data_IF_706612130856
#
_entry.id   IF_706612130856
#
_cell.length_a   1.000
_cell.length_b   1.000
_cell.length_c   1.000
_cell.angle_alpha   90.00
_cell.angle_beta   90.00
_cell.angle_gamma   90.00
#
_symmetry.space_group_name_H-M   'P 1'
#
loop_
_entity.id
_entity.type
_entity.pdbx_description
1 polymer ?
#
# COMPACT_ATOMS: atom_id res chain seq x y z
N UNK A 1 -37.79 4.77 -17.38
CA UNK A 1 -36.48 3.82 -17.69
C UNK A 1 -36.27 3.19 -16.10
N UNK A 2 -36.85 1.65 -15.63
CA UNK A 2 -37.37 0.99 -14.68
C UNK A 2 -35.28 0.83 -14.59
N UNK A 3 -34.90 1.58 -12.80
CA UNK A 3 -33.79 1.55 -12.57
C UNK A 3 -34.13 0.04 -11.06
N UNK A 4 -33.61 -1.10 -11.46
CA UNK A 4 -33.36 -1.88 -10.44
C UNK A 4 -32.29 -1.58 -9.19
N UNK A 5 -32.46 -1.01 -8.21
CA UNK A 5 -31.65 -1.11 -6.91
C UNK A 5 -31.59 -2.57 -6.60
N UNK A 6 -30.39 -3.55 -7.10
CA UNK A 6 -29.85 -4.82 -6.26
C UNK A 6 -29.78 -4.23 -4.82
N UNK A 7 -30.75 -4.91 -4.20
CA UNK A 7 -30.70 -4.81 -2.84
C UNK A 7 -29.49 -5.53 -1.75
N UNK A 8 -28.30 -4.81 -1.56
CA UNK A 8 -26.73 -4.79 -0.68
C UNK A 8 -27.30 -5.90 0.15
N UNK A 9 -25.99 -7.19 -0.88
CA UNK A 9 -26.08 -8.35 0.03
C UNK A 9 -25.62 -8.54 1.26
N UNK A 10 -26.20 -8.24 2.43
CA UNK A 10 -25.69 -8.13 3.39
C UNK A 10 -27.30 -8.24 4.44
N UNK A 11 -27.80 -9.36 4.29
CA UNK A 11 -28.70 -9.60 5.21
C UNK A 11 -28.32 -11.03 5.54
N UNK A 12 -27.41 -11.92 5.10
CA UNK A 12 -27.09 -12.78 5.13
C UNK A 12 -25.52 -12.81 6.54
N UNK A 13 -25.80 -12.88 7.52
CA UNK A 13 -25.35 -13.06 9.00
C UNK A 13 -24.83 -12.66 9.88
N UNK A 14 -25.47 -11.74 9.90
CA UNK A 14 -25.52 -11.54 11.67
C UNK A 14 -26.34 -12.93 11.94
N UNK A 15 -25.80 -13.89 11.92
CA UNK A 15 -26.45 -14.83 13.45
C UNK A 15 -26.08 -14.44 14.50
N UNK A 16 -27.30 -13.81 15.27
CA UNK A 16 -27.24 -13.85 16.43
C UNK A 16 -27.36 -15.33 17.09
N UNK A 17 -26.58 -16.10 17.82
CA UNK A 17 -27.09 -17.43 18.27
C UNK A 17 -27.99 -17.29 19.44
N UNK A 18 -29.53 -17.56 18.85
CA UNK A 18 -30.74 -17.72 19.87
C UNK A 18 -30.73 -17.77 21.20
N UNK A 19 -29.83 -18.13 22.19
CA UNK A 19 -30.02 -18.23 23.13
C UNK A 19 -29.01 -17.43 23.99
N UNK A 20 -28.73 -16.29 23.47
CA UNK A 20 -27.57 -14.87 23.90
C UNK A 20 -29.21 -13.90 23.53
N UNK A 21 -28.75 -13.25 24.76
CA UNK A 21 -29.64 -11.83 24.69
C UNK A 21 -28.57 -10.82 24.40
N UNK A 22 -28.80 -10.23 23.14
CA UNK A 22 -27.78 -8.95 22.81
C UNK A 22 -27.83 -8.02 24.27
N UNK A 23 -26.37 -7.89 24.68
CA UNK A 23 -25.75 -6.88 25.23
C UNK A 23 -26.88 -5.48 24.83
N UNK A 24 -27.30 -4.81 26.08
CA UNK A 24 -27.96 -3.73 25.89
C UNK A 24 -27.00 -2.30 25.12
N UNK A 25 -25.91 -2.72 25.20
CA UNK A 25 -25.21 -1.63 24.64
C UNK A 25 -25.12 -1.50 23.17
N UNK A 26 -24.97 -3.16 22.58
CA UNK A 26 -24.84 -3.59 21.25
C UNK A 26 -26.49 -2.99 20.86
N UNK A 27 -27.58 -2.99 21.52
CA UNK A 27 -29.04 -3.17 21.16
C UNK A 27 -28.77 -0.96 20.61
N UNK A 28 -28.53 -0.31 21.85
CA UNK A 28 -28.66 0.93 22.02
C UNK A 28 -27.27 1.81 20.66
N UNK A 29 -26.39 1.18 20.45
CA UNK A 29 -25.28 1.14 19.47
C UNK A 29 -25.86 1.01 17.58
N UNK A 30 -27.05 -0.15 17.59
CA UNK A 30 -27.39 -0.30 16.75
C UNK A 30 -28.70 0.43 16.95
N UNK A 31 -29.42 1.11 17.23
CA UNK A 31 -30.52 2.01 17.46
C UNK A 31 -29.87 3.46 16.36
N UNK A 32 -28.67 3.94 17.20
CA UNK A 32 -28.02 5.11 17.39
C UNK A 32 -27.78 5.00 15.88
N UNK A 33 -26.82 3.97 15.31
CA UNK A 33 -26.39 3.80 13.94
C UNK A 33 -27.56 3.56 12.40
N UNK A 34 -28.40 3.02 13.11
CA UNK A 34 -29.60 3.08 11.92
C UNK A 34 -30.56 4.34 12.23
N UNK A 35 -30.48 5.14 13.22
CA UNK A 35 -31.04 6.65 13.35
C UNK A 35 -29.86 7.00 12.96
N UNK A 36 -28.93 7.33 12.49
CA UNK A 36 -27.98 8.01 11.81
C UNK A 36 -27.62 7.83 10.33
N UNK A 37 -27.80 6.34 10.01
CA UNK A 37 -28.31 6.12 8.30
C UNK A 37 -29.38 6.71 7.63
N UNK A 38 -30.63 6.55 9.07
CA UNK A 38 -31.76 7.45 8.18
C UNK A 38 -31.50 8.60 8.31
N UNK A 39 -31.35 9.40 8.60
CA UNK A 39 -31.07 11.11 8.55
C UNK A 39 -30.72 11.42 7.72
N UNK A 40 -28.71 10.83 7.63
CA UNK A 40 -28.30 10.78 6.44
C UNK A 40 -28.82 10.00 4.97
N UNK A 41 -29.36 9.26 4.74
CA UNK A 41 -30.47 8.85 3.83
C UNK A 41 -31.74 9.84 3.38
N UNK A 42 -32.26 10.20 4.61
CA UNK A 42 -33.28 11.63 4.54
C UNK A 42 -32.81 12.98 4.08
N UNK A 43 -31.78 13.20 4.51
CA UNK A 43 -31.00 14.61 4.14
C UNK A 43 -30.52 14.38 2.74
N UNK A 44 -29.86 13.18 2.50
CA UNK A 44 -29.46 12.67 0.65
C UNK A 44 -30.69 13.26 -0.23
N UNK A 45 -32.10 12.16 0.07
CA UNK A 45 -33.27 12.72 -0.38
C UNK A 45 -33.97 13.86 -0.39
N UNK A 46 -33.87 14.73 1.03
CA UNK A 46 -34.39 15.87 0.89
C UNK A 46 -33.70 16.71 -0.03
N UNK A 47 -32.16 16.71 -0.34
CA UNK A 47 -30.90 17.32 -1.20
C UNK A 47 -31.38 17.02 -3.21
N UNK A 48 -31.68 15.89 -3.40
CA UNK A 48 -32.60 15.30 -4.32
C UNK A 48 -33.91 16.11 -5.18
N UNK A 49 -34.88 16.15 -3.67
CA UNK A 49 -35.97 16.75 -4.09
C UNK A 49 -36.52 18.23 -3.78
N UNK A 50 -35.46 18.59 -2.86
CA UNK A 50 -35.70 20.55 -3.32
C UNK A 50 -34.13 20.78 -3.25
N UNK A 51 -33.76 21.02 -4.44
CA UNK A 51 -31.96 21.59 -4.88
C UNK A 51 -32.16 23.16 -3.76
N UNK A 52 -30.62 22.54 -3.19
CA UNK A 52 -30.00 23.38 -1.97
C UNK A 52 -30.59 23.24 -0.71
N UNK A 53 -30.89 22.06 -0.24
CA UNK A 53 -31.84 21.84 1.15
C UNK A 53 -31.19 20.20 1.03
N UNK A 54 -30.12 19.89 1.81
CA UNK A 54 -29.54 19.12 1.98
C UNK A 54 -28.21 18.37 2.36
N UNK A 55 -27.56 17.81 2.49
CA UNK A 55 -25.67 17.67 2.69
C UNK A 55 -25.15 18.54 0.93
N UNK A 56 -24.44 19.16 1.24
CA UNK A 56 -23.87 19.54 0.05
C UNK A 56 -22.89 18.73 -0.27
N UNK A 57 -22.12 18.43 -1.74
CA UNK A 57 -21.04 18.09 -2.61
C UNK A 57 -20.18 17.68 -1.62
N UNK A 58 -19.75 19.27 -1.21
CA UNK A 58 -17.95 18.77 -0.32
C UNK A 58 -18.92 17.92 0.89
N UNK A 59 -19.82 18.39 1.80
CA UNK A 59 -20.36 17.56 2.84
C UNK A 59 -20.99 16.21 2.38
N UNK A 60 -21.26 15.64 1.57
CA UNK A 60 -20.78 14.15 0.83
C UNK A 60 -19.22 13.70 0.70
N UNK A 61 -18.70 14.69 0.40
CA UNK A 61 -17.51 13.88 0.02
C UNK A 61 -16.34 14.29 1.21
N UNK A 62 -16.71 15.09 2.32
CA UNK A 62 -16.08 14.76 3.36
C UNK A 62 -17.09 13.66 4.08
N UNK A 63 -18.13 13.28 3.63
CA UNK A 63 -18.81 12.01 4.31
C UNK A 63 -18.17 11.31 3.85
N UNK A 64 -17.63 11.01 2.56
CA UNK A 64 -17.12 9.82 2.20
C UNK A 64 -15.32 9.60 2.32
N UNK A 65 -14.69 10.79 2.53
CA UNK A 65 -13.33 10.73 3.30
C UNK A 65 -13.72 10.25 4.69
N UNK A 66 -14.81 10.57 5.06
CA UNK A 66 -14.74 10.52 6.62
C UNK A 66 -15.83 9.46 6.77
N UNK A 67 -16.08 8.38 6.18
CA UNK A 67 -17.00 7.81 6.33
C UNK A 67 -15.83 6.20 6.88
N UNK A 68 -15.02 6.51 7.36
CA UNK A 68 -14.26 5.63 8.14
C UNK A 68 -14.81 6.27 9.86
N UNK A 69 -16.48 6.16 9.69
CA UNK A 69 -16.55 6.05 10.86
C UNK A 69 -15.98 5.29 12.00
N UNK A 70 -14.99 5.92 13.19
CA UNK A 70 -14.00 4.88 13.52
C UNK A 70 -15.44 3.58 15.02
N UNK A 71 -15.14 2.64 14.13
CA UNK A 71 -15.91 1.26 15.03
C UNK A 71 -15.27 1.69 16.29
N UNK A 72 -15.74 1.47 16.94
CA UNK A 72 -15.06 0.98 18.98
C UNK A 72 -15.16 0.09 18.46
N UNK A 73 -13.60 -0.91 18.47
CA UNK A 73 -13.34 -2.07 18.32
C UNK A 73 -14.09 -2.77 19.72
N UNK A 74 -15.26 -3.60 18.91
CA UNK A 74 -15.80 -4.64 19.48
C UNK A 74 -15.32 -5.48 20.17
N UNK A 75 -14.94 -5.33 21.69
CA UNK A 75 -14.26 -6.04 22.70
C UNK A 75 -14.27 -7.22 22.16
N UNK A 76 -13.12 -8.10 21.39
CA UNK A 76 -12.94 -9.53 20.98
C UNK A 76 -12.30 -9.99 22.35
N UNK A 77 -12.99 -11.77 22.50
CA UNK A 77 -12.39 -12.52 23.46
C UNK A 77 -10.94 -12.21 23.44
N UNK A 78 -9.88 -11.95 24.75
CA UNK A 78 -8.97 -12.14 25.24
C UNK A 78 -7.62 -12.73 24.30
N UNK A 79 -8.10 -13.36 23.11
CA UNK A 79 -7.38 -14.43 22.21
C UNK A 79 -7.13 -14.04 20.35
N UNK A 80 -7.98 -13.11 20.54
CA UNK A 80 -8.00 -12.17 19.32
C UNK A 80 -6.59 -11.52 18.53
N UNK A 81 -5.80 -12.41 17.89
CA UNK A 81 -4.55 -12.50 17.30
C UNK A 81 -4.21 -10.98 16.65
N UNK A 82 -5.39 -10.65 16.24
CA UNK A 82 -5.22 -9.48 15.21
C UNK A 82 -5.08 -8.39 15.81
N UNK A 83 -5.49 -7.93 17.02
CA UNK A 83 -5.26 -7.58 17.75
C UNK A 83 -4.24 -6.14 17.79
N UNK A 84 -2.97 -7.24 18.46
CA UNK A 84 -1.73 -6.30 18.13
C UNK A 84 -0.98 -5.81 16.87
N UNK A 85 -1.49 -6.83 15.74
CA UNK A 85 -1.24 -6.09 14.64
C UNK A 85 -2.10 -4.53 13.94
N UNK A 86 -3.56 -4.69 14.64
CA UNK A 86 -4.12 -3.48 14.65
C UNK A 86 -3.74 -2.53 15.38
N UNK A 87 -3.18 -2.97 16.82
CA UNK A 87 -2.77 -1.60 17.48
C UNK A 87 -1.61 -1.12 16.85
N UNK A 88 -0.36 -1.85 16.31
CA UNK A 88 0.33 -1.51 15.83
C UNK A 88 -0.11 -0.58 14.60
N UNK A 89 -0.94 -0.92 13.67
CA UNK A 89 -1.11 0.03 12.35
C UNK A 89 -1.49 1.08 12.76
N UNK A 90 -2.65 1.27 14.00
CA UNK A 90 -3.10 2.80 14.38
C UNK A 90 -1.96 3.21 14.91
N UNK A 91 -1.18 2.99 15.80
CA UNK A 91 -0.38 3.90 16.12
C UNK A 91 0.84 4.02 15.20
N UNK A 92 1.31 3.22 14.11
CA UNK A 92 1.62 4.24 13.22
C UNK A 92 1.08 4.93 12.81
N UNK A 93 -0.21 4.91 11.83
CA UNK A 93 -1.29 5.84 11.36
C UNK A 93 -1.19 7.54 12.39
N UNK A 94 -1.68 7.34 13.63
CA UNK A 94 -1.61 8.31 14.20
C UNK A 94 -0.61 9.28 14.39
N UNK A 95 0.92 8.10 14.67
CA UNK A 95 1.98 9.15 14.38
C UNK A 95 2.64 9.44 13.24
N UNK A 96 2.24 8.97 12.57
CA UNK A 96 2.72 9.74 10.71
C UNK A 96 1.73 10.48 10.29
N UNK A 97 0.52 10.59 10.67
CA UNK A 97 -0.85 11.56 10.04
C UNK A 97 -0.95 12.58 11.14
N UNK A 98 -0.91 12.11 12.13
CA UNK A 98 -1.70 13.00 13.16
C UNK A 98 -3.04 13.09 13.73
N UNK A 99 -3.37 11.64 13.15
CA UNK A 99 -4.99 11.14 12.50
C UNK A 99 -5.55 9.69 12.73
N UNK A 100 -6.21 8.65 13.62
CA UNK A 100 -6.79 7.84 13.28
C UNK A 100 -7.61 7.39 11.64
N UNK A 101 -7.10 6.29 11.49
CA UNK A 101 -7.96 5.44 9.96
C UNK A 101 -9.01 4.67 10.58
N UNK A 102 -10.04 3.97 9.81
CA UNK A 102 -10.49 2.78 9.54
C UNK A 102 -10.14 1.57 9.30
N UNK A 103 -9.55 0.84 10.23
CA UNK A 103 -8.60 -0.51 9.93
C UNK A 103 -10.06 -2.24 9.66
N UNK A 104 -11.09 -1.95 9.75
CA UNK A 104 -12.04 -3.01 9.84
C UNK A 104 -11.51 -3.64 8.12
N UNK A 105 -11.68 -3.28 6.96
CA UNK A 105 -11.49 -3.75 5.94
C UNK A 105 -9.83 -4.50 5.90
N UNK A 106 -8.93 -4.17 6.58
CA UNK A 106 -7.34 -4.77 6.84
C UNK A 106 -7.80 -5.91 8.21
N UNK A 107 -8.44 -5.94 9.14
CA UNK A 107 -9.02 -6.47 9.90
C UNK A 107 -9.57 -7.82 9.52
N UNK A 108 -10.45 -7.72 8.52
CA UNK A 108 -11.41 -8.78 7.66
C UNK A 108 -10.40 -9.55 6.97
N UNK A 109 -9.09 -8.82 5.78
CA UNK A 109 -8.58 -9.43 5.29
C UNK A 109 -7.94 -10.66 6.46
N UNK A 110 -6.68 -9.79 7.63
CA UNK A 110 -6.03 -10.57 8.20
C UNK A 110 -6.76 -11.34 8.62
N UNK A 111 -7.94 -11.76 9.26
CA UNK A 111 -9.25 -12.78 9.59
C UNK A 111 -8.87 -14.01 8.29
N UNK A 112 -8.84 -13.38 7.21
CA UNK A 112 -9.22 -14.79 5.96
C UNK A 112 -7.74 -15.13 5.59
N UNK A 113 -6.38 -14.29 5.65
CA UNK A 113 -5.24 -14.48 5.64
C UNK A 113 -4.56 -15.86 6.54
N UNK A 114 -5.05 -15.09 7.71
CA UNK A 114 -5.25 -16.39 8.87
C UNK A 114 -3.19 -16.19 9.44
N UNK A 115 -3.36 -16.54 10.82
CA UNK A 115 -2.39 -16.07 11.43
C UNK A 115 -1.18 -17.23 11.08
N UNK A 116 -1.15 -18.46 10.20
CA UNK A 116 0.10 -19.39 10.13
C UNK A 116 0.55 -18.80 9.34
N UNK A 117 -0.07 -17.80 7.76
CA UNK A 117 0.75 -17.34 6.78
C UNK A 117 1.67 -16.20 7.18
N UNK A 118 0.36 -15.14 8.13
CA UNK A 118 1.29 -13.84 8.83
C UNK A 118 2.26 -14.45 9.07
N UNK A 119 2.76 -15.43 10.14
CA UNK A 119 3.88 -15.87 10.87
C UNK A 119 5.14 -16.11 10.28
N UNK A 120 4.56 -16.82 8.80
CA UNK A 120 5.84 -17.66 7.76
C UNK A 120 6.15 -16.00 6.83
N UNK A 121 5.33 -15.13 6.73
CA UNK A 121 5.62 -14.30 5.70
C UNK A 121 6.51 -13.41 6.74
N UNK A 122 6.03 -13.11 8.10
CA UNK A 122 7.43 -12.52 8.70
C UNK A 122 8.57 -12.93 8.87
N UNK A 123 8.50 -14.28 8.97
CA UNK A 123 9.75 -15.66 9.32
C UNK A 123 10.44 -14.79 8.54
N UNK A 124 10.05 -14.33 6.98
CA UNK A 124 10.55 -14.54 5.62
C UNK A 124 10.60 -12.58 5.50
N UNK A 125 10.60 -12.32 6.55
CA UNK A 125 10.96 -10.34 6.03
C UNK A 125 9.92 -9.77 5.36
N UNK A 126 9.01 -10.38 5.53
CA UNK A 126 7.81 -9.51 4.86
C UNK A 126 6.33 -9.58 6.30
N UNK A 127 5.94 -8.31 6.21
CA UNK A 127 4.88 -7.76 6.75
C UNK A 127 3.76 -7.51 6.10
N UNK A 128 2.20 -7.45 6.71
CA UNK A 128 1.03 -7.40 6.14
C UNK A 128 0.55 -5.86 6.56
N UNK A 129 0.53 -4.67 6.21
CA UNK A 129 0.16 -3.67 6.69
C UNK A 129 -1.09 -2.89 5.51
N UNK A 130 -1.18 -1.89 5.93
CA UNK A 130 -2.61 -1.16 5.17
C UNK A 130 -1.89 0.46 5.35
N UNK A 131 -1.29 0.70 4.36
CA UNK A 131 -0.67 2.82 4.39
C UNK A 131 -2.68 2.82 4.03
N UNK A 132 -2.98 4.04 4.34
CA UNK A 132 -4.26 4.74 4.64
C UNK A 132 -4.22 5.30 3.14
N UNK A 133 -5.02 5.68 2.97
CA UNK A 133 -5.78 6.42 1.71
C UNK A 133 -5.71 7.45 2.09
N UNK A 134 -4.31 8.16 1.33
CA UNK A 134 -3.86 9.91 1.64
C UNK A 134 -3.38 10.45 0.27
N UNK A 135 -3.93 11.40 -0.30
CA UNK A 135 -3.44 12.55 -1.09
C UNK A 135 -2.23 13.52 -0.32
N UNK A 136 -0.96 13.61 -1.10
CA UNK A 136 0.16 13.88 -0.19
C UNK A 136 0.17 15.38 -1.14
N UNK A 137 -0.56 16.19 -0.64
CA UNK A 137 -0.10 17.59 -1.55
C UNK A 137 0.97 18.19 -1.11
N UNK A 138 1.88 18.80 -2.28
CA UNK A 138 3.12 19.37 -2.32
C UNK A 138 2.75 20.64 -1.08
N UNK A 139 4.07 20.47 -0.49
CA UNK A 139 4.27 21.26 0.69
C UNK A 139 3.41 20.92 2.01
N UNK A 140 3.01 19.79 2.34
CA UNK A 140 1.68 18.82 3.08
C UNK A 140 2.87 19.15 4.68
N UNK A 141 2.74 19.65 5.81
CA UNK A 141 3.47 19.17 6.91
C UNK A 141 2.48 17.99 7.45
N UNK A 142 3.01 16.84 7.79
CA UNK A 142 2.51 15.65 8.65
C UNK A 142 3.45 15.23 9.69
N UNK A 143 3.23 14.84 10.94
CA UNK A 143 3.47 14.67 12.15
C UNK A 143 4.85 13.58 11.78
N UNK A 144 4.72 12.53 11.32
CA UNK A 144 5.74 11.75 10.80
C UNK A 144 6.72 11.92 9.86
N UNK A 145 5.92 12.82 8.77
CA UNK A 145 6.52 13.02 7.24
C UNK A 145 8.25 13.82 7.65
N UNK A 146 9.29 13.14 7.81
CA UNK A 146 10.70 13.84 7.93
C UNK A 146 10.81 14.53 6.91
N UNK A 147 11.05 13.89 5.34
CA UNK A 147 10.93 14.16 4.44
C UNK A 147 9.85 14.03 3.47
N UNK A 148 9.92 14.86 3.39
CA UNK A 148 8.82 15.32 1.95
C UNK A 148 8.68 14.55 0.58
N UNK A 149 8.08 14.23 -0.32
CA UNK A 149 7.63 13.78 -1.85
C UNK A 149 8.23 15.39 -2.17
N UNK A 150 9.66 15.12 -3.43
CA UNK A 150 10.45 16.00 -4.13
C UNK A 150 9.58 16.84 -4.98
N UNK A 151 9.82 18.36 -5.14
CA UNK A 151 9.12 18.72 -5.67
C UNK A 151 9.23 18.64 -7.42
N UNK A 152 10.13 18.20 -8.03
CA UNK A 152 10.45 17.43 -9.34
C UNK A 152 9.52 16.88 -9.20
N UNK A 153 9.00 15.73 -8.58
CA UNK A 153 7.71 14.80 -8.41
C UNK A 153 6.46 15.48 -8.72
N UNK A 154 6.67 16.38 -8.30
CA UNK A 154 4.95 17.17 -8.43
C UNK A 154 4.76 17.74 -9.62
N UNK A 155 6.37 18.29 -10.46
CA UNK A 155 6.32 18.59 -11.81
C UNK A 155 5.77 18.08 -12.41
N UNK A 156 6.53 16.65 -12.35
CA UNK A 156 5.93 15.49 -13.28
C UNK A 156 4.85 14.90 -13.35
N UNK A 157 4.00 15.05 -12.40
CA UNK A 157 2.49 14.76 -11.96
C UNK A 157 1.90 15.66 -13.09
N UNK A 158 2.18 17.19 -12.20
CA UNK A 158 1.19 18.16 -13.32
C UNK A 158 1.44 18.11 -14.65
N UNK A 159 2.39 17.73 -15.52
CA UNK A 159 2.81 17.95 -16.23
C UNK A 159 2.14 16.73 -17.38
N UNK A 160 1.65 15.86 -16.12
CA UNK A 160 0.87 14.62 -17.26
C UNK A 160 2.17 13.55 -17.51
N UNK A 161 3.66 13.70 -17.01
CA UNK A 161 4.53 12.72 -17.49
C UNK A 161 4.27 11.33 -16.65
N UNK A 162 3.80 10.90 -15.68
CA UNK A 162 3.58 10.06 -14.76
C UNK A 162 2.71 8.81 -15.11
N UNK A 163 3.50 7.49 -15.26
CA UNK A 163 1.77 6.55 -16.09
C UNK A 163 2.62 5.14 -14.95
N UNK A 164 0.99 4.73 -14.65
CA UNK A 164 1.29 3.09 -14.44
C UNK A 164 0.60 2.12 -15.32
N UNK A 165 1.29 0.72 -15.20
CA UNK A 165 0.68 -0.20 -15.73
C UNK A 165 -0.32 -0.87 -15.70
N UNK A 166 -1.52 -0.90 -15.46
CA UNK A 166 -2.60 -1.27 -15.04
C UNK A 166 -3.33 -2.09 -15.95
N UNK A 167 -2.89 -3.79 -16.38
CA UNK A 167 -3.39 -4.81 -16.76
C UNK A 167 -3.27 -4.53 -18.53
N UNK A 168 -1.73 -3.99 -18.78
CA UNK A 168 -1.83 -3.67 -19.87
C UNK A 168 -1.84 -2.22 -20.79
N UNK A 169 -2.37 -1.44 -19.47
CA UNK A 169 -2.52 -0.02 -19.99
C UNK A 169 -2.33 0.93 -19.16
N UNK A 170 -1.88 1.69 -20.07
CA UNK A 170 -0.69 2.99 -19.43
C UNK A 170 -1.84 4.10 -18.56
N UNK A 171 -1.78 3.54 -17.24
CA UNK A 171 -2.82 4.80 -16.53
C UNK A 171 -1.96 5.95 -16.24
N UNK A 172 -2.73 7.48 -16.72
CA UNK A 172 -2.46 8.57 -16.46
C UNK A 172 -2.24 8.93 -14.55
N UNK A 173 -1.47 8.92 -13.93
CA UNK A 173 -1.64 9.54 -12.49
C UNK A 173 -0.78 10.98 -12.95
N UNK A 174 -1.87 11.70 -11.92
CA UNK A 174 -1.73 12.74 -11.24
C UNK A 174 -1.65 13.08 -10.04
N UNK A 175 -1.35 12.85 -9.07
CA UNK A 175 -1.81 12.59 -7.71
C UNK A 175 -0.55 11.24 -7.12
N UNK A 176 0.31 12.16 -6.08
CA UNK A 176 1.00 11.96 -5.00
C UNK A 176 0.08 10.90 -3.93
N UNK A 177 0.00 9.67 -3.98
CA UNK A 177 -1.40 8.91 -2.97
C UNK A 177 -0.62 7.43 -2.64
N UNK A 178 -1.34 7.16 -1.49
CA UNK A 178 -1.29 5.84 -0.95
C UNK A 178 -3.02 5.20 -1.35
N UNK A 179 -2.90 4.41 -1.42
CA UNK A 179 -3.84 3.69 -1.79
C UNK A 179 -5.69 3.11 -0.78
N UNK A 180 -4.66 3.34 0.17
CA UNK A 180 -5.67 2.47 1.30
C UNK A 180 -5.71 1.03 1.41
N UNK A 181 -5.05 0.32 0.31
CA UNK A 181 -4.54 -0.96 -0.14
C UNK A 181 -4.08 -1.99 1.18
N UNK A 182 -4.60 -3.19 1.50
CA UNK A 182 -3.86 -4.31 2.28
C UNK A 182 -2.68 -4.84 1.42
N UNK A 183 -1.12 -4.75 1.95
CA UNK A 183 -0.27 -5.05 1.16
C UNK A 183 0.48 -5.56 2.15
N UNK A 184 1.38 -6.63 1.44
CA UNK A 184 2.79 -7.03 1.74
C UNK A 184 4.27 -6.48 1.70
N UNK A 185 4.64 -5.84 2.95
CA UNK A 185 5.52 -5.38 2.41
C UNK A 185 7.34 -5.83 2.51
N UNK A 186 8.14 -6.04 1.86
CA UNK A 186 9.64 -6.37 2.08
C UNK A 186 10.03 -5.20 3.40
N UNK A 187 10.55 -5.60 4.58
CA UNK A 187 10.73 -5.25 5.71
C UNK A 187 12.14 -4.78 5.12
N UNK A 188 13.18 -5.48 4.71
CA UNK A 188 14.65 -5.32 4.55
C UNK A 188 14.87 -3.93 4.33
N UNK A 189 16.15 -3.43 4.95
CA UNK A 189 16.97 -2.29 4.15
C UNK A 189 17.58 -2.62 3.08
N UNK A 190 17.31 -1.79 2.38
CA UNK A 190 18.06 -2.48 0.87
C UNK A 190 19.97 -1.79 1.67
N UNK A 191 20.51 -3.06 0.47
CA UNK A 191 22.10 -3.22 1.05
C UNK A 191 23.04 -1.61 0.60
N UNK A 192 24.13 -1.00 0.86
CA UNK A 192 24.57 0.08 0.70
C UNK A 192 25.61 -1.19 -0.94
N UNK A 193 26.32 -0.26 -1.67
CA UNK A 193 26.59 -0.26 -2.74
C UNK A 193 28.13 -0.97 -2.75
N UNK A 194 28.48 -2.06 -2.88
CA UNK A 194 29.59 -2.96 -3.19
C UNK A 194 30.01 -3.39 -4.17
N UNK A 195 30.87 -2.59 -5.60
CA UNK A 195 30.89 -2.37 -6.83
C UNK A 195 30.14 -3.46 -7.30
N UNK A 196 28.60 -3.63 -7.09
CA UNK A 196 28.08 -4.51 -8.22
C UNK A 196 27.86 -6.38 -7.27
N UNK A 197 28.39 -6.33 -6.15
CA UNK A 197 28.04 -7.88 -5.04
C UNK A 197 27.43 -7.33 -4.26
N UNK A 198 26.70 -6.25 -3.85
CA UNK A 198 26.10 -6.50 -3.06
C UNK A 198 24.89 -7.14 -2.81
N UNK A 199 23.91 -7.46 -1.51
CA UNK A 199 23.27 -8.54 -1.59
C UNK A 199 22.34 -8.19 -0.80
N UNK A 200 20.76 -8.37 -0.98
CA UNK A 200 19.81 -8.07 0.44
C UNK A 200 20.08 -9.06 1.12
N UNK A 201 19.94 -8.58 2.46
CA UNK A 201 20.26 -9.56 4.01
C UNK A 201 18.88 -10.86 3.73
N UNK A 202 19.77 -11.79 4.24
CA UNK A 202 18.83 -13.25 4.17
C UNK A 202 17.43 -13.10 3.12
N UNK A 203 18.13 -12.96 2.03
CA UNK A 203 16.80 -13.11 0.76
C UNK A 203 16.68 -14.36 0.12
N UNK A 204 16.35 -15.21 0.85
CA UNK A 204 15.61 -16.38 0.29
C UNK A 204 14.58 -16.34 -0.73
N UNK A 205 13.44 -15.52 -0.25
CA UNK A 205 12.70 -15.78 -1.13
C UNK A 205 12.62 -15.52 -2.44
N UNK A 206 13.30 -14.21 -2.58
CA UNK A 206 13.39 -13.52 -3.43
C UNK A 206 14.63 -13.54 -4.54
N UNK A 207 15.88 -13.53 -3.23
CA UNK A 207 16.99 -14.51 -4.00
C UNK A 207 16.87 -15.86 -4.82
N UNK A 208 16.03 -16.83 -4.32
CA UNK A 208 15.57 -17.99 -4.48
C UNK A 208 14.69 -17.47 -6.07
N UNK A 209 13.95 -16.93 -6.28
CA UNK A 209 13.00 -16.45 -7.20
C UNK A 209 14.45 -16.27 -8.54
N UNK A 210 15.15 -15.20 -8.27
CA UNK A 210 16.31 -14.93 -9.02
C UNK A 210 17.44 -15.72 -9.38
N UNK A 211 17.42 -16.34 -8.89
CA UNK A 211 18.35 -18.29 -8.86
C UNK A 211 17.44 -18.82 -10.22
N UNK A 212 16.68 -18.84 -9.75
CA UNK A 212 15.26 -19.70 -10.88
C UNK A 212 15.55 -19.00 -12.12
N UNK A 213 15.16 -17.86 -12.38
CA UNK A 213 14.88 -16.98 -13.47
C UNK A 213 16.32 -17.06 -13.99
N UNK A 214 16.98 -16.80 -13.16
CA UNK A 214 18.62 -16.79 -14.24
C UNK A 214 19.39 -18.06 -14.32
N UNK A 215 18.74 -19.04 -13.92
CA UNK A 215 19.15 -20.47 -14.23
C UNK A 215 18.65 -20.80 -15.64
N UNK A 216 17.11 -20.36 -16.08
CA UNK A 216 16.38 -20.79 -16.72
C UNK A 216 16.77 -19.40 -17.93
N UNK A 217 17.29 -18.96 -18.30
CA UNK A 217 18.16 -17.94 -19.09
C UNK A 217 17.14 -16.71 -19.24
N UNK A 218 15.81 -16.03 -18.14
CA UNK A 218 14.88 -15.60 -18.39
C UNK A 218 15.13 -13.96 -17.83
N UNK A 219 16.16 -14.09 -17.30
CA UNK A 219 17.10 -13.09 -16.54
C UNK A 219 18.63 -13.07 -16.74
N UNK A 220 19.40 -11.93 -18.12
CA UNK A 220 20.72 -12.00 -18.15
C UNK A 220 21.42 -11.26 -18.13
N UNK A 221 22.91 -11.31 -18.16
CA UNK A 221 23.43 -10.35 -17.83
C UNK A 221 23.72 -9.68 -16.08
N UNK A 222 24.19 -11.05 -15.12
CA UNK A 222 24.23 -10.69 -13.22
C UNK A 222 25.39 -10.87 -13.25
N UNK A 223 25.77 -10.52 -12.09
CA UNK A 223 26.99 -10.63 -11.56
C UNK A 223 26.90 -12.29 -10.66
N UNK A 224 25.89 -11.91 -9.79
CA UNK A 224 25.82 -13.04 -8.42
C UNK A 224 23.97 -13.31 -8.80
N UNK A 225 24.07 -14.83 -8.79
CA UNK A 225 22.83 -15.73 -9.58
C UNK A 225 21.13 -15.17 -8.46
N UNK A 226 21.62 -14.86 -7.28
CA UNK A 226 20.55 -14.54 -6.32
C UNK A 226 20.32 -13.25 -6.15
N UNK A 227 21.18 -11.92 -7.03
CA UNK A 227 20.93 -10.51 -6.48
C UNK A 227 19.88 -9.98 -6.91
N UNK A 228 19.25 -9.17 -6.59
CA UNK A 228 18.39 -8.26 -6.94
C UNK A 228 18.69 -6.90 -8.13
N UNK A 229 20.04 -7.03 -7.65
CA UNK A 229 20.34 -5.68 -9.11
C UNK A 229 20.88 -6.59 -10.37
N UNK A 230 21.20 -5.52 -11.11
CA UNK A 230 21.67 -5.53 -12.34
C UNK A 230 20.34 -6.88 -13.35
N UNK A 231 19.34 -6.01 -13.17
CA UNK A 231 18.00 -6.77 -13.68
C UNK A 231 17.40 -5.45 -14.50
N UNK A 232 16.80 -5.97 -15.74
CA UNK A 232 16.36 -4.26 -15.90
C UNK A 232 14.70 -4.16 -15.75
N UNK A 233 14.07 -2.93 -15.26
CA UNK A 233 12.87 -2.86 -14.62
C UNK A 233 11.79 -2.80 -15.82
N UNK A 234 12.20 -3.86 -17.12
CA UNK A 234 11.27 -3.67 -18.15
C UNK A 234 10.59 -5.03 -18.80
N UNK A 235 10.73 -6.12 -19.89
CA UNK A 235 10.13 -7.24 -19.71
C UNK A 235 10.66 -8.30 -18.75
N UNK A 236 11.63 -8.34 -18.24
CA UNK A 236 12.40 -8.92 -17.06
C UNK A 236 11.76 -8.78 -16.04
N UNK A 237 11.29 -7.78 -15.61
CA UNK A 237 10.21 -7.69 -14.17
C UNK A 237 9.15 -8.36 -14.14
N UNK A 238 8.29 -8.39 -15.43
CA UNK A 238 7.06 -8.67 -15.02
C UNK A 238 7.47 -10.38 -14.71
N UNK A 239 8.53 -11.27 -15.43
CA UNK A 239 8.89 -12.40 -15.10
C UNK A 239 8.98 -12.65 -13.43
N UNK A 240 9.91 -11.34 -12.69
CA UNK A 240 10.22 -11.33 -11.41
C UNK A 240 9.11 -11.34 -10.89
N UNK A 241 8.05 -10.24 -11.12
CA UNK A 241 6.80 -10.38 -10.35
C UNK A 241 6.14 -11.08 -10.12
N UNK A 242 5.51 -12.17 -11.35
CA UNK A 242 4.69 -13.12 -11.26
C UNK A 242 5.24 -14.36 -10.68
N UNK A 243 6.74 -14.76 -10.59
CA UNK A 243 7.56 -15.39 -9.55
C UNK A 243 7.43 -15.28 -7.95
N UNK A 244 7.66 -13.83 -8.35
CA UNK A 244 7.50 -13.57 -6.58
C UNK A 244 6.22 -13.58 -6.18
N UNK A 245 5.07 -13.01 -6.77
CA UNK A 245 3.51 -13.96 -6.60
C UNK A 245 3.32 -15.09 -6.25
N UNK A 246 3.57 -15.85 -7.21
CA UNK A 246 3.92 -17.33 -6.42
C UNK A 246 4.76 -17.82 -5.46
N UNK A 247 5.92 -17.16 -5.51
CA UNK A 247 6.39 -17.95 -4.18
C UNK A 247 6.02 -17.42 -2.71
N UNK A 248 5.76 -16.39 -2.87
CA UNK A 248 4.53 -15.69 -1.90
C UNK A 248 3.49 -15.95 -1.37
N UNK A 249 2.70 -17.22 -2.54
CA UNK A 249 1.23 -17.03 -2.32
C UNK A 249 0.45 -16.31 -2.16
N UNK A 250 0.60 -15.07 -3.63
CA UNK A 250 -0.05 -14.10 -3.05
C UNK A 250 -0.56 -13.55 -4.63
N UNK A 251 -1.79 -13.17 -5.05
CA UNK A 251 -2.32 -12.76 -6.56
C UNK A 251 -1.21 -11.94 -7.29
N UNK A 252 -0.67 -11.27 -6.84
CA UNK A 252 0.04 -9.85 -7.51
C UNK A 252 0.97 -9.46 -6.82
N UNK A 253 2.18 -9.15 -7.21
CA UNK A 253 3.05 -8.33 -6.70
C UNK A 253 3.58 -7.34 -8.08
N UNK A 254 3.64 -6.00 -7.72
CA UNK A 254 4.04 -5.18 -8.37
C UNK A 254 5.36 -4.20 -7.92
N UNK A 255 5.89 -3.40 -8.56
CA UNK A 255 6.65 -2.55 -7.59
C UNK A 255 6.03 -1.11 -7.23
N UNK A 256 6.81 -0.55 -5.96
CA UNK A 256 6.35 0.10 -4.87
C UNK A 256 6.47 1.36 -5.92
N UNK A 257 5.15 2.20 -6.01
CA UNK A 257 5.21 3.60 -6.39
C UNK A 257 6.29 4.55 -5.67
N UNK A 258 6.80 5.83 -6.14
CA UNK A 258 7.19 6.41 -5.29
C UNK A 258 6.72 7.28 -4.14
N UNK A 259 5.72 7.44 -4.42
CA UNK A 259 4.86 8.13 -3.09
C UNK A 259 5.29 6.85 -2.13
N UNK A 260 5.02 5.23 -2.31
CA UNK A 260 5.32 4.49 -1.14
C UNK A 260 6.26 4.61 -0.95
N UNK A 261 7.65 4.15 -1.53
CA UNK A 261 9.02 4.77 -1.23
C UNK A 261 9.15 5.70 -0.11
N UNK A 262 9.06 6.64 -0.36
CA UNK A 262 8.99 7.25 -0.04
C UNK A 262 8.28 7.30 1.87
N UNK A 263 6.94 7.04 1.59
CA UNK A 263 6.38 6.92 2.73
C UNK A 263 6.13 5.91 3.67
N UNK A 264 6.62 4.82 3.18
CA UNK A 264 6.83 3.38 3.85
C UNK A 264 7.48 3.50 5.34
N UNK A 265 9.30 3.46 4.67
CA UNK A 265 10.19 3.67 5.51
C UNK A 265 9.68 5.02 7.04
N UNK A 266 9.31 5.89 6.45
CA UNK A 266 8.70 6.97 7.64
C UNK A 266 7.58 6.39 8.59
N UNK A 267 6.28 6.04 8.08
CA UNK A 267 5.62 5.14 8.57
C UNK A 267 5.50 4.15 9.70
N UNK A 268 6.42 3.01 9.44
CA UNK A 268 6.50 2.22 9.52
C UNK A 268 8.37 1.98 10.27
N UNK A 269 8.23 2.49 11.21
CA UNK A 269 9.58 3.21 11.57
C UNK A 269 10.50 1.98 12.75
N UNK A 270 9.21 1.10 12.80
CA UNK A 270 9.90 -0.19 13.24
C UNK A 270 10.54 -1.42 12.61
N UNK A 271 10.71 -0.85 11.08
CA UNK A 271 11.47 -1.56 10.45
C UNK A 271 12.87 -1.51 10.06
N UNK A 272 13.84 -2.16 9.74
CA UNK A 272 15.05 -1.72 9.28
C UNK A 272 14.82 -0.81 7.93
N UNK A 273 13.73 -0.50 7.06
CA UNK A 273 13.44 0.26 6.05
C UNK A 273 13.59 1.71 6.39
N UNK A 274 13.45 2.37 7.91
CA UNK A 274 13.50 3.57 8.51
C UNK A 274 14.92 3.96 8.06
N UNK A 275 15.98 3.52 7.57
CA UNK A 275 17.17 3.99 7.17
C UNK A 275 17.77 3.50 5.48
N UNK A 276 16.24 3.23 4.78
CA UNK A 276 16.37 3.35 3.46
C UNK A 276 16.98 4.92 2.68
N UNK A 277 16.74 5.78 3.46
CA UNK A 277 17.49 7.06 3.08
C UNK A 277 18.98 7.07 2.94
N UNK A 278 19.40 6.20 3.48
CA UNK A 278 20.67 6.41 3.79
C UNK A 278 22.12 5.53 3.25
N UNK A 279 21.58 4.48 2.47
CA UNK A 279 22.65 3.99 1.96
C UNK A 279 22.38 4.41 0.70
N UNK A 280 23.64 4.34 -0.31
CA UNK A 280 23.87 4.56 -1.81
C UNK A 280 23.53 3.67 -3.04
N UNK A 281 22.64 2.55 -2.84
CA UNK A 281 21.69 1.71 -4.11
C UNK A 281 20.57 3.11 -4.25
N UNK A 282 19.93 2.42 -5.16
CA UNK A 282 18.21 3.13 -6.24
C UNK A 282 18.03 1.60 -6.15
N UNK A 283 16.34 1.97 -5.94
CA UNK A 283 15.61 0.82 -6.13
C UNK A 283 14.68 1.72 -7.47
N UNK A 284 14.00 0.76 -8.32
CA UNK A 284 13.02 0.77 -9.60
C UNK A 284 11.53 0.86 -8.96
N UNK A 285 10.89 2.19 -9.19
CA UNK A 285 9.53 2.32 -8.38
C UNK A 285 8.40 1.48 -10.19
N UNK A 286 7.63 1.42 -9.25
CA UNK A 286 6.06 1.12 -10.43
C UNK A 286 5.85 2.42 -11.82
N UNK A 287 6.12 3.39 -11.39
CA UNK A 287 5.39 4.28 -12.08
C UNK A 287 6.60 4.37 -13.58
N UNK A 288 6.11 4.94 -15.08
CA UNK A 288 6.83 5.26 -15.72
C UNK A 288 6.87 6.55 -16.18
N UNK A 289 7.97 7.02 -16.97
CA UNK A 289 8.49 8.92 -17.06
C UNK A 289 8.04 8.83 -18.33
N UNK A 290 6.77 9.62 -18.90
CA UNK A 290 6.77 10.28 -20.27
C UNK A 290 5.45 8.89 -21.05
N UNK A 291 6.40 8.26 -20.93
CA UNK A 291 6.03 6.67 -21.65
C UNK A 291 6.44 5.18 -20.88
N UNK A 292 6.30 3.89 -21.56
CA UNK A 292 6.85 2.76 -21.09
C UNK A 292 8.37 2.82 -21.08
N UNK A 293 9.04 3.48 -21.96
CA UNK A 293 10.28 3.77 -21.71
C UNK A 293 11.20 3.73 -20.97
N UNK A 294 11.13 4.54 -20.11
CA UNK A 294 11.78 5.30 -18.67
C UNK A 294 10.89 4.75 -17.39
N UNK A 295 11.73 4.14 -16.34
CA UNK A 295 10.93 4.04 -15.09
C UNK A 295 11.21 5.36 -14.23
N UNK A 296 10.53 5.57 -13.25
CA UNK A 296 10.76 5.81 -12.01
C UNK A 296 11.73 5.42 -10.91
N UNK A 297 12.95 5.77 -10.15
CA UNK A 297 13.49 5.17 -9.05
C UNK A 297 14.50 6.12 -8.43
N UNK A 298 14.75 5.85 -7.08
CA UNK A 298 15.47 6.50 -6.15
C UNK A 298 16.06 6.20 -5.00
N UNK A 299 16.28 6.81 -4.03
CA UNK A 299 16.57 6.08 -2.95
C UNK A 299 18.03 6.67 -2.75
N UNK A 300 19.22 7.21 -3.41
CA UNK A 300 20.33 6.52 -3.14
C UNK A 300 21.01 8.06 -2.57
N UNK A 301 21.71 8.19 -0.97
CA UNK A 301 22.04 8.86 0.03
C UNK A 301 22.80 10.00 -1.17
N UNK A 302 23.79 9.47 -1.66
CA UNK A 302 24.47 9.96 -2.73
C UNK A 302 23.77 11.40 -3.35
N UNK A 303 22.63 11.03 -3.87
CA UNK A 303 21.93 11.80 -4.58
C UNK A 303 20.51 12.67 -3.49
N UNK A 304 20.31 12.44 -2.26
CA UNK A 304 19.66 13.02 -1.34
C UNK A 304 18.52 11.91 -0.60
N UNK A 305 19.19 10.98 -0.66
CA UNK A 305 18.15 9.29 0.00
C UNK A 305 16.66 9.16 0.02
N UNK A 306 15.86 9.78 1.00
CA UNK A 306 14.66 8.99 0.31
C UNK A 306 13.83 10.08 -0.53
N UNK A 307 14.44 11.44 -0.89
CA UNK A 307 14.01 12.51 -1.84
C UNK A 307 14.84 12.35 -3.20
N UNK A 308 15.67 11.13 -3.84
CA UNK A 308 16.03 11.46 -4.54
C UNK A 308 15.27 10.55 -5.17
N UNK A 309 14.76 11.13 -6.37
CA UNK A 309 13.65 10.78 -7.76
C UNK A 309 14.22 11.10 -9.03
N UNK A 310 14.28 10.29 -9.90
CA UNK A 310 14.63 10.32 -10.41
C UNK A 310 14.08 9.21 -11.87
N UNK A 311 14.07 9.49 -13.42
CA UNK A 311 13.79 8.72 -14.27
C UNK A 311 15.11 8.04 -15.37
N UNK A 312 14.84 7.03 -15.84
CA UNK A 312 15.62 6.56 -16.62
C UNK A 312 15.13 5.46 -17.21
N UNK A 313 16.38 4.56 -18.53
CA UNK A 313 15.58 4.11 -19.27
C UNK A 313 15.47 2.43 -18.60
N UNK A 314 14.41 1.76 -18.46
CA UNK A 314 13.86 0.75 -17.69
C UNK A 314 14.41 -0.31 -18.73
N UNK A 315 15.02 -0.42 -19.60
CA UNK A 315 16.09 -1.21 -19.97
C UNK A 315 17.10 -1.74 -19.71
N UNK A 316 17.94 -1.07 -19.05
CA UNK A 316 19.40 -0.76 -18.31
C UNK A 316 19.20 -1.82 -16.92
N UNK A 317 20.32 -2.41 -16.94
CA UNK A 317 21.15 -2.63 -16.15
C UNK A 317 22.01 -2.68 -15.23
N UNK A 318 21.66 -1.66 -13.93
CA UNK A 318 22.26 -0.87 -12.96
C UNK A 318 22.77 -2.18 -11.82
N UNK A 319 24.27 -1.62 -11.87
CA UNK A 319 24.78 -2.24 -10.74
C UNK A 319 24.43 -2.06 -9.02
N UNK A 320 24.20 -0.65 -9.20
CA UNK A 320 23.62 -0.02 -8.00
C UNK A 320 22.07 -0.05 -7.43
N UNK A 321 21.39 0.04 -8.69
CA UNK A 321 20.03 -0.71 -8.60
C UNK A 321 19.26 -1.92 -8.38
N UNK A 322 18.34 -1.84 -7.67
CA UNK A 322 18.14 -3.62 -7.65
C UNK A 322 15.82 -2.79 -7.63
N UNK A 323 15.69 -3.80 -7.13
CA UNK A 323 13.80 -3.55 -7.04
C UNK A 323 13.12 -4.04 -5.53
N UNK A 324 12.43 -3.62 -4.98
CA UNK A 324 11.73 -3.84 -3.95
C UNK A 324 10.29 -4.05 -4.79
N UNK A 325 9.45 -5.08 -4.31
CA UNK A 325 8.04 -5.37 -4.92
C UNK A 325 7.32 -4.92 -3.61
N UNK A 326 5.94 -4.86 -4.07
CA UNK A 326 4.49 -4.96 -2.85
C UNK A 326 3.55 -5.59 -3.59
N UNK A 327 3.45 -6.74 -2.55
CA UNK A 327 2.20 -7.67 -2.78
C UNK A 327 0.81 -7.09 -2.38
N UNK A 328 -0.29 -6.67 -3.66
CA UNK A 328 -1.85 -6.48 -3.14
C UNK A 328 -2.06 -7.83 -2.51
N UNK A 329 -2.91 -7.27 -1.28
CA UNK A 329 -3.45 -8.85 -0.70
C UNK A 329 -4.77 -8.97 -0.80
#
# INVERSE_FOLDING_TARGET
MKIYFKEAAMEKKLVVNPDQTPDKKLLDWLEQYFKQQHEINSQLLRGVKEFGKGLTLDDLQRIIEHRHIVKPVIKSSSNDWTIPILEAERKAHLAFFGQEFGLLMFAEKLKKIGPKKIAWWKRNFFEVHCPPPHVFKQGVNLPGMEIAIPDNYYRELANGNVFRDVNGELIKIDKAETEGVTVLIDTRLKPAYDSGVQMWKRDGIVGGVMKKLRKDGRITNYYSRNSRFNSSADHEMNFILQAAASALKVKSCRLETTTERIVIPQLYRHMPRKDDGKTNTSIWCDEFYRYRRDRFGGGNSDCGGLADVYADGAGYRWRSRSFRFLAVL
#
